data_IF_424708251581
#
_entry.id   IF_424708251581
#
_cell.length_a   1.000
_cell.length_b   1.000
_cell.length_c   1.000
_cell.angle_alpha   90.00
_cell.angle_beta   90.00
_cell.angle_gamma   90.00
#
_symmetry.space_group_name_H-M   'P 1'
#
loop_
_entity.id
_entity.type
_entity.pdbx_description
1 polymer ?
#
# COMPACT_ATOMS: atom_id res chain seq x y z
N UNK A 1 -72.35 1.52 -23.85
CA UNK A 1 -71.37 0.19 -23.81
C UNK A 1 -69.74 1.42 -23.60
N UNK A 2 -69.33 1.17 -22.76
CA UNK A 2 -68.33 1.78 -22.07
C UNK A 2 -67.09 0.50 -22.23
N UNK A 3 -66.26 1.65 -23.47
CA UNK A 3 -64.90 1.02 -23.92
C UNK A 3 -63.81 0.70 -22.72
N UNK A 4 -63.41 0.40 -21.83
CA UNK A 4 -62.56 0.60 -20.62
C UNK A 4 -61.11 -0.06 -21.23
N UNK A 5 -60.31 1.38 -21.60
CA UNK A 5 -58.90 0.40 -22.28
C UNK A 5 -57.76 0.18 -21.73
N UNK A 6 -57.56 -1.01 -21.69
CA UNK A 6 -56.43 -1.34 -20.54
C UNK A 6 -55.20 -0.68 -20.29
N UNK A 7 -54.40 0.16 -19.21
CA UNK A 7 -53.45 0.85 -19.13
C UNK A 7 -52.54 -0.70 -19.11
N UNK A 8 -51.60 -0.74 -19.67
CA UNK A 8 -50.59 -1.66 -20.16
C UNK A 8 -48.98 -0.56 -18.72
N UNK A 9 -49.14 -0.98 -17.61
CA UNK A 9 -48.83 -0.38 -16.55
C UNK A 9 -47.20 -1.40 -16.64
N UNK A 10 -45.94 -0.71 -17.26
CA UNK A 10 -44.76 -1.05 -17.42
C UNK A 10 -43.82 -0.90 -15.64
N UNK A 11 -43.90 -1.84 -15.31
CA UNK A 11 -43.06 -1.78 -14.25
C UNK A 11 -41.25 -2.05 -14.74
N UNK A 12 -40.90 -0.82 -14.49
CA UNK A 12 -39.53 -0.26 -14.80
C UNK A 12 -38.88 -1.78 -13.60
N UNK A 13 -38.19 -2.23 -13.31
CA UNK A 13 -37.51 -2.86 -12.45
C UNK A 13 -36.10 -2.10 -12.33
N UNK A 14 -35.44 -1.11 -11.80
CA UNK A 14 -34.29 -0.63 -10.86
C UNK A 14 -33.78 -1.85 -10.51
N UNK A 15 -32.86 -2.65 -11.32
CA UNK A 15 -31.84 -3.06 -10.76
C UNK A 15 -30.54 -2.61 -9.68
N UNK A 16 -31.20 -2.09 -8.55
CA UNK A 16 -30.02 -1.81 -7.88
C UNK A 16 -28.59 -2.48 -8.07
N UNK A 17 -27.92 -2.02 -8.46
CA UNK A 17 -26.69 -2.84 -9.12
C UNK A 17 -25.78 -2.82 -7.73
N UNK A 18 -25.44 -4.00 -7.06
CA UNK A 18 -24.47 -4.33 -5.77
C UNK A 18 -23.04 -4.15 -6.43
N UNK A 19 -23.51 -4.27 -7.72
CA UNK A 19 -21.88 -5.25 -8.18
C UNK A 19 -20.68 -4.24 -8.33
N UNK A 20 -21.26 -2.95 -8.42
CA UNK A 20 -19.78 -1.68 -8.52
C UNK A 20 -18.62 -1.54 -7.17
N UNK A 21 -19.71 -1.32 -6.15
CA UNK A 21 -18.66 -1.37 -5.07
C UNK A 21 -17.79 -2.32 -4.60
N UNK A 22 -18.65 -3.86 -4.68
CA UNK A 22 -17.54 -4.88 -4.17
C UNK A 22 -16.50 -4.90 -5.14
N UNK A 23 -16.43 -4.82 -6.37
CA UNK A 23 -15.83 -4.87 -7.14
C UNK A 23 -14.31 -4.30 -7.30
N UNK A 24 -14.58 -2.67 -6.72
CA UNK A 24 -13.53 -2.15 -6.55
C UNK A 24 -12.92 -2.15 -5.50
N UNK A 25 -13.13 -2.72 -4.27
CA UNK A 25 -12.88 -3.02 -2.97
C UNK A 25 -11.22 -4.07 -3.46
N UNK A 26 -11.70 -5.60 -3.90
CA UNK A 26 -10.87 -6.55 -4.24
C UNK A 26 -9.93 -5.81 -5.27
N UNK A 27 -10.71 -5.56 -6.43
CA UNK A 27 -9.59 -4.68 -7.17
C UNK A 27 -8.34 -4.07 -6.60
N UNK A 28 -8.66 -2.74 -5.63
CA UNK A 28 -8.19 -2.34 -4.50
C UNK A 28 -6.98 -3.11 -3.85
N UNK A 29 -7.69 -3.83 -3.10
CA UNK A 29 -7.04 -4.91 -2.57
C UNK A 29 -5.37 -5.91 -3.73
N UNK A 30 -6.49 -6.38 -4.53
CA UNK A 30 -5.38 -7.51 -5.49
C UNK A 30 -4.07 -6.48 -6.04
N UNK A 31 -4.48 -4.75 -6.20
CA UNK A 31 -3.40 -4.22 -6.61
C UNK A 31 -2.48 -3.27 -5.92
N UNK A 32 -2.90 -3.52 -4.92
CA UNK A 32 -2.06 -2.89 -3.57
C UNK A 32 -1.26 -4.58 -3.31
N UNK A 33 -1.35 -5.56 -2.78
CA UNK A 33 -0.61 -6.78 -2.70
C UNK A 33 -0.04 -7.13 -4.14
N UNK A 34 -0.38 -6.85 -5.53
CA UNK A 34 0.66 -7.13 -6.53
C UNK A 34 1.45 -6.30 -6.54
N UNK A 35 1.57 -4.40 -6.39
CA UNK A 35 2.05 -4.07 -5.97
C UNK A 35 3.54 -4.37 -5.09
N UNK A 36 3.00 -5.04 -3.92
CA UNK A 36 4.12 -4.94 -3.11
C UNK A 36 5.01 -6.18 -3.56
N UNK A 37 4.25 -6.99 -4.08
CA UNK A 37 5.01 -8.79 -4.64
C UNK A 37 5.59 -8.37 -5.68
N UNK A 38 5.56 -7.38 -6.54
CA UNK A 38 6.60 -6.55 -7.83
C UNK A 38 7.94 -6.30 -6.75
N UNK A 39 7.29 -5.29 -5.66
CA UNK A 39 9.00 -4.84 -4.96
C UNK A 39 9.48 -5.87 -4.75
N UNK A 40 8.63 -6.33 -3.58
CA UNK A 40 9.69 -7.51 -2.93
C UNK A 40 9.83 -8.89 -2.84
N UNK A 41 9.05 -9.19 -3.94
CA UNK A 41 9.25 -11.06 -4.13
C UNK A 41 9.78 -11.36 -5.57
N UNK A 42 9.28 -10.37 -6.90
CA UNK A 42 9.22 -10.52 -8.36
C UNK A 42 10.95 -9.48 -8.33
N UNK A 43 11.08 -8.51 -7.57
CA UNK A 43 11.66 -7.39 -7.89
C UNK A 43 11.81 -7.19 -9.56
N UNK A 44 10.39 -6.92 -9.92
CA UNK A 44 9.65 -6.31 -10.83
C UNK A 44 9.28 -4.94 -10.67
N UNK A 45 10.34 -4.02 -11.04
CA UNK A 45 10.15 -2.95 -10.90
C UNK A 45 9.14 -1.97 -11.85
N UNK A 46 9.60 -2.26 -12.88
CA UNK A 46 8.70 -1.91 -14.43
C UNK A 46 7.30 -1.98 -14.19
N UNK A 47 7.07 -3.49 -13.77
CA UNK A 47 5.56 -3.72 -13.51
C UNK A 47 4.88 -2.91 -12.08
N UNK A 48 5.63 -3.10 -11.01
CA UNK A 48 5.15 -2.27 -9.98
C UNK A 48 5.18 -0.29 -10.30
N UNK A 49 6.16 0.00 -11.31
CA UNK A 49 5.91 1.15 -11.64
C UNK A 49 4.54 1.17 -12.43
N UNK A 50 4.18 0.82 -13.24
CA UNK A 50 3.32 0.41 -14.29
C UNK A 50 1.76 0.92 -13.42
N UNK A 51 1.64 0.48 -12.14
CA UNK A 51 0.84 0.30 -11.24
C UNK A 51 0.39 2.20 -10.55
N UNK A 52 1.56 2.91 -10.41
CA UNK A 52 1.84 3.71 -9.77
C UNK A 52 1.21 4.62 -10.76
N UNK A 53 0.38 6.02 -10.10
CA UNK A 53 -0.33 7.32 -10.77
C UNK A 53 0.62 7.67 -11.29
N UNK A 54 0.40 8.77 -12.43
CA UNK A 54 1.58 9.66 -12.57
C UNK A 54 2.24 10.85 -11.21
N UNK A 55 1.35 11.25 -10.44
CA UNK A 55 1.16 12.00 -9.25
C UNK A 55 1.49 11.15 -7.99
N UNK A 56 1.82 10.23 -8.49
CA UNK A 56 2.46 9.07 -7.12
C UNK A 56 2.64 9.68 -5.98
N UNK A 57 2.94 9.46 -4.64
CA UNK A 57 3.85 9.48 -3.80
C UNK A 57 4.08 8.27 -2.54
N UNK A 58 5.01 8.06 -2.62
CA UNK A 58 5.18 7.06 -0.97
C UNK A 58 6.49 8.07 0.11
N UNK A 59 5.80 8.06 1.16
CA UNK A 59 6.11 8.39 2.57
C UNK A 59 6.24 7.38 3.41
N UNK A 60 7.31 7.20 4.00
CA UNK A 60 7.96 6.60 5.50
C UNK A 60 7.02 7.64 6.42
N UNK A 61 5.89 7.16 7.11
CA UNK A 61 5.74 8.06 8.17
C UNK A 61 6.34 8.33 9.84
N UNK A 62 7.66 7.45 9.73
CA UNK A 62 8.02 7.12 10.55
C UNK A 62 9.04 8.95 10.88
N UNK A 63 10.34 9.19 11.34
CA UNK A 63 10.75 10.44 12.55
C UNK A 63 11.78 10.02 12.28
N UNK A 64 12.72 8.91 11.37
CA UNK A 64 13.87 8.48 11.39
C UNK A 64 14.39 9.53 9.99
N UNK A 65 15.58 9.57 9.50
CA UNK A 65 16.66 10.20 8.40
C UNK A 65 15.62 10.47 7.24
N UNK A 66 14.88 9.20 6.53
CA UNK A 66 13.89 9.29 5.27
C UNK A 66 12.35 9.15 5.63
N UNK A 67 12.01 9.40 7.05
CA UNK A 67 11.41 9.58 7.72
C UNK A 67 10.12 11.09 7.41
N UNK A 68 9.35 10.81 6.87
CA UNK A 68 7.98 11.99 6.51
C UNK A 68 8.31 13.04 5.39
N UNK A 69 9.32 12.33 4.28
CA UNK A 69 9.80 13.22 3.19
C UNK A 69 8.78 12.26 2.26
N UNK A 70 7.95 12.69 1.48
CA UNK A 70 7.37 12.12 -0.02
C UNK A 70 8.02 12.33 -0.87
N UNK A 71 8.16 10.68 -1.60
CA UNK A 71 8.51 10.41 -2.80
C UNK A 71 8.11 10.44 -3.93
N UNK A 72 7.84 10.91 -4.78
CA UNK A 72 7.19 10.48 -6.19
C UNK A 72 8.29 9.52 -6.70
N UNK A 73 7.26 9.04 -7.31
CA UNK A 73 7.64 8.11 -8.85
C UNK A 73 8.66 7.54 -8.96
N UNK A 74 9.48 8.84 -9.23
CA UNK A 74 11.09 8.54 -9.72
C UNK A 74 11.80 8.15 -9.01
N UNK A 75 11.39 9.63 -7.81
CA UNK A 75 12.33 9.38 -6.65
C UNK A 75 12.44 8.27 -5.97
N UNK A 76 11.12 7.72 -5.65
CA UNK A 76 10.47 6.36 -4.79
C UNK A 76 11.28 5.17 -5.40
N UNK A 77 11.67 4.84 -6.81
CA UNK A 77 12.57 3.91 -7.38
C UNK A 77 13.91 3.80 -7.80
N UNK A 78 14.14 5.27 -8.04
CA UNK A 78 15.57 5.25 -8.22
C UNK A 78 16.31 5.93 -7.00
N UNK A 79 15.88 6.06 -6.21
CA UNK A 79 16.75 6.89 -5.17
C UNK A 79 16.36 6.58 -3.92
N UNK A 80 14.56 6.14 -3.57
CA UNK A 80 14.54 5.44 -2.11
C UNK A 80 14.69 3.70 -1.75
N UNK A 81 14.32 3.23 -3.12
CA UNK A 81 14.95 1.67 -2.77
C UNK A 81 15.96 1.35 -2.60
N UNK A 82 17.07 1.89 -3.65
CA UNK A 82 18.07 1.93 -3.17
C UNK A 82 19.02 2.10 -2.18
N UNK A 83 18.50 3.03 -1.14
CA UNK A 83 18.69 3.20 0.16
C UNK A 83 18.16 2.15 1.21
N UNK A 84 16.81 1.69 0.95
CA UNK A 84 16.57 0.68 1.46
C UNK A 84 17.52 -0.93 1.26
N UNK A 85 17.66 -1.19 -0.20
CA UNK A 85 18.49 -2.49 0.07
C UNK A 85 19.82 -2.10 0.66
N UNK A 86 20.65 -0.90 0.65
CA UNK A 86 21.78 -0.70 1.58
C UNK A 86 21.63 -1.16 2.89
N UNK A 87 20.16 -0.71 3.67
CA UNK A 87 20.05 -0.65 4.93
C UNK A 87 19.40 -2.03 5.32
N UNK A 88 19.54 -2.77 4.29
CA UNK A 88 18.66 -4.63 4.30
C UNK A 88 19.65 -5.33 3.45
N UNK A 89 20.52 -5.70 3.55
CA UNK A 89 21.59 -6.37 2.49
C UNK A 89 20.99 -7.59 1.99
N UNK A 90 20.48 -8.44 2.75
CA UNK A 90 19.82 -9.30 2.38
C UNK A 90 18.55 -9.28 1.95
N UNK A 91 17.88 -8.12 1.66
CA UNK A 91 16.50 -8.04 1.51
C UNK A 91 15.36 -8.36 3.02
N UNK A 92 14.34 -8.27 2.32
CA UNK A 92 13.22 -8.58 3.86
C UNK A 92 12.12 -9.21 2.95
N UNK A 93 11.10 -10.11 3.56
CA UNK A 93 10.34 -10.88 3.54
C UNK A 93 9.13 -10.48 4.12
N UNK A 94 8.32 -9.47 3.52
CA UNK A 94 6.92 -8.93 3.56
C UNK A 94 5.76 -10.34 3.57
N UNK A 95 4.81 -10.73 5.05
CA UNK A 95 4.28 -11.64 4.92
C UNK A 95 2.85 -10.40 5.05
N UNK A 96 2.50 -10.56 4.12
CA UNK A 96 0.44 -10.10 4.78
C UNK A 96 -0.12 -11.07 5.83
N UNK A 97 -0.48 -10.53 6.91
CA UNK A 97 -1.66 -10.87 7.93
C UNK A 97 -2.96 -10.74 7.90
N UNK A 98 -2.89 -9.25 7.61
CA UNK A 98 -4.59 -8.89 7.78
C UNK A 98 -4.52 -7.56 6.59
N UNK A 99 -6.06 -7.71 5.83
CA UNK A 99 -5.78 -6.57 5.08
C UNK A 99 -7.35 -5.31 5.46
N UNK A 100 -7.89 -4.21 5.58
CA UNK A 100 -8.86 -3.18 5.77
C UNK A 100 -8.75 -2.42 4.53
N UNK A 101 -9.82 -2.86 3.84
CA UNK A 101 -10.36 -2.08 2.23
C UNK A 101 -11.46 -2.03 2.38
N UNK A 102 -11.80 -0.61 1.62
CA UNK A 102 -13.34 0.12 0.73
C UNK A 102 -13.22 0.32 -0.12
N UNK A 103 -13.87 0.98 -1.62
CA UNK A 103 -13.84 1.60 -2.52
C UNK A 103 -12.65 3.05 -2.56
N UNK A 104 -12.20 3.34 -1.57
CA UNK A 104 -11.21 4.54 -1.37
C UNK A 104 -9.61 4.22 -1.18
N UNK A 105 -9.35 3.07 -0.83
CA UNK A 105 -8.05 2.98 -0.02
C UNK A 105 -8.36 0.77 0.11
N UNK A 106 -6.71 0.84 0.60
CA UNK A 106 -6.20 -0.38 1.19
C UNK A 106 -4.77 -0.07 2.34
N UNK A 107 -5.55 -0.65 3.11
CA UNK A 107 -4.46 -0.60 4.74
C UNK A 107 -4.22 -2.73 4.37
N UNK A 108 -2.68 -2.45 4.36
CA UNK A 108 -2.18 -4.12 4.27
C UNK A 108 -1.18 -3.83 5.40
N UNK A 109 -1.79 -4.93 6.64
CA UNK A 109 -0.93 -5.83 7.68
C UNK A 109 -0.28 -6.54 7.57
N UNK A 110 1.45 -6.26 7.74
CA UNK A 110 2.44 -6.87 7.51
C UNK A 110 3.42 -7.75 8.54
N UNK A 111 3.75 -8.63 8.53
CA UNK A 111 5.21 -9.07 9.29
C UNK A 111 6.37 -8.97 8.27
N UNK A 112 7.42 -8.22 9.06
CA UNK A 112 8.94 -8.06 8.12
C UNK A 112 9.63 -9.49 8.73
N UNK A 113 10.10 -10.36 8.12
CA UNK A 113 11.67 -11.27 8.76
C UNK A 113 12.47 -10.43 7.83
N UNK A 114 13.70 -9.71 8.77
CA UNK A 114 15.01 -9.13 7.90
C UNK A 114 15.87 -9.02 8.92
N UNK A 115 17.25 -9.20 8.24
CA UNK A 115 18.69 -8.72 8.93
C UNK A 115 18.89 -7.09 8.25
N UNK A 116 18.66 -6.47 9.43
CA UNK A 116 19.22 -4.89 9.14
C UNK A 116 20.64 -5.14 9.27
N UNK A 117 21.37 -3.97 8.91
CA UNK A 117 23.50 -3.94 9.05
C UNK A 117 23.62 -3.66 10.35
N UNK A 118 22.45 -3.50 11.08
CA UNK A 118 22.89 -3.61 12.71
C UNK A 118 22.05 -4.84 13.73
N UNK A 119 22.05 -5.98 12.77
CA UNK A 119 21.36 -7.10 13.42
C UNK A 119 19.68 -7.04 12.80
N UNK A 120 19.36 -8.30 13.89
CA UNK A 120 17.94 -8.47 13.34
C UNK A 120 16.88 -7.61 12.98
N UNK A 121 16.05 -7.14 12.47
CA UNK A 121 15.19 -6.55 12.33
C UNK A 121 13.67 -7.01 11.75
N UNK A 122 13.24 -7.35 12.79
CA UNK A 122 11.95 -8.31 12.80
C UNK A 122 11.08 -6.97 13.40
N UNK A 123 9.91 -6.28 12.03
CA UNK A 123 9.09 -5.55 12.03
C UNK A 123 7.76 -5.72 11.78
N UNK A 124 7.02 -4.71 12.67
CA UNK A 124 5.50 -4.97 11.66
C UNK A 124 5.17 -3.90 11.02
N UNK A 125 4.24 -3.52 10.23
CA UNK A 125 4.13 -2.97 8.61
C UNK A 125 2.62 -2.78 8.76
N UNK A 126 1.97 -1.14 8.47
CA UNK A 126 0.35 -0.91 7.85
C UNK A 126 1.33 -0.70 6.47
N UNK A 127 1.33 -0.61 5.48
CA UNK A 127 1.19 0.02 4.61
C UNK A 127 -0.68 0.38 4.19
N UNK A 128 -0.99 1.75 4.15
CA UNK A 128 -1.75 2.50 3.42
C UNK A 128 -1.59 2.82 1.80
N UNK A 129 -2.74 2.61 0.99
CA UNK A 129 -2.87 2.83 -0.29
C UNK A 129 -3.95 3.62 -0.75
N UNK A 130 -4.12 4.82 -0.94
CA UNK A 130 -5.14 5.45 -1.67
C UNK A 130 -5.04 5.40 -3.43
N UNK A 131 -6.24 4.74 -4.17
CA UNK A 131 -6.07 4.83 -5.60
C UNK A 131 -6.78 5.88 -6.14
N UNK A 132 -5.86 6.57 -7.61
CA UNK A 132 -7.14 7.11 -8.66
C UNK A 132 -6.53 7.20 -9.41
N UNK A 133 -8.03 7.25 -10.69
CA UNK A 133 -7.93 6.57 -11.93
C UNK A 133 -7.35 5.24 -12.09
N UNK A 134 -7.80 4.31 -11.29
CA UNK A 134 -7.84 2.74 -11.37
C UNK A 134 -6.15 2.40 -10.97
N UNK A 135 -5.48 3.58 -10.51
CA UNK A 135 -3.79 3.23 -9.98
C UNK A 135 -3.43 3.54 -8.72
N UNK A 136 -2.40 3.27 -8.28
CA UNK A 136 -1.72 3.97 -6.44
C UNK A 136 -1.80 5.27 -6.63
N UNK A 137 -1.96 5.81 -6.28
CA UNK A 137 -2.24 7.25 -6.53
C UNK A 137 -0.74 7.87 -5.08
N UNK A 138 -1.45 7.12 -3.61
CA UNK A 138 -0.47 7.50 -2.64
C UNK A 138 0.23 6.02 -1.30
N UNK A 139 1.23 6.16 -1.31
CA UNK A 139 1.38 4.95 -0.24
C UNK A 139 2.00 5.69 0.99
N UNK A 140 1.69 5.52 2.20
CA UNK A 140 1.90 5.88 3.63
C UNK A 140 2.60 4.47 4.24
N UNK A 141 3.64 4.24 4.75
CA UNK A 141 4.35 3.29 5.48
C UNK A 141 4.30 3.47 7.00
N UNK A 142 3.98 2.94 7.68
CA UNK A 142 4.07 2.71 9.36
C UNK A 142 4.69 1.75 9.68
N UNK A 143 5.33 2.02 10.23
CA UNK A 143 6.58 0.58 11.35
C UNK A 143 7.28 1.06 12.63
N UNK A 144 8.02 0.53 13.60
CA UNK A 144 8.73 1.16 14.39
C UNK A 144 9.67 1.65 14.12
N UNK A 145 9.53 2.77 14.09
CA UNK A 145 10.48 3.82 14.81
C UNK A 145 11.79 3.27 15.62
N UNK A 146 11.49 2.93 16.36
CA UNK A 146 13.20 2.31 17.26
C UNK A 146 13.59 1.39 16.36
N UNK A 147 13.13 0.64 15.98
CA UNK A 147 13.47 -0.62 15.57
C UNK A 147 14.15 -0.22 13.83
N UNK A 148 13.54 0.78 13.21
CA UNK A 148 14.72 1.49 12.36
C UNK A 148 15.76 2.84 12.64
N UNK A 149 15.42 3.26 13.47
CA UNK A 149 16.93 3.82 14.19
C UNK A 149 17.94 2.94 14.80
N UNK A 150 17.39 2.14 15.80
CA UNK A 150 18.44 0.72 16.34
C UNK A 150 19.06 -0.25 15.57
N UNK A 151 18.17 -0.52 14.39
CA UNK A 151 18.96 -1.67 13.50
C UNK A 151 19.19 -0.95 11.70
N UNK A 152 18.44 -0.02 11.34
CA UNK A 152 18.99 0.26 10.26
C UNK A 152 20.29 1.49 10.45
N UNK A 153 20.02 2.07 11.36
CA UNK A 153 20.67 3.88 11.48
C UNK A 153 21.64 3.47 12.84
N UNK A 154 21.93 2.83 13.36
CA UNK A 154 22.78 2.43 14.57
C UNK A 154 22.65 3.21 15.80
N UNK A 155 21.56 3.77 15.49
CA UNK A 155 21.14 4.72 16.92
C UNK A 155 21.72 3.77 18.49
N UNK A 156 21.84 4.46 19.22
CA UNK A 156 21.80 4.07 20.63
C UNK A 156 21.08 4.58 21.64
N UNK A 157 20.07 3.63 22.10
CA UNK A 157 19.29 3.89 23.18
C UNK A 157 20.02 4.83 24.32
N UNK A 158 19.73 5.96 25.13
CA UNK A 158 19.83 6.46 26.29
C UNK A 158 19.11 6.73 27.05
N UNK A 159 19.41 6.39 27.75
CA UNK A 159 19.03 6.31 29.71
C UNK A 159 18.24 7.77 29.72
N UNK A 160 16.94 7.76 30.12
CA UNK A 160 16.61 9.17 30.88
C UNK A 160 17.18 9.69 31.94
N UNK A 161 17.58 10.69 32.40
CA UNK A 161 17.66 11.20 33.76
C UNK A 161 16.55 11.27 34.66
#
# INVERSE_FOLDING_TARGET
>A
MNKLLPILLAILITSCSTDTVDNNRQYNIDLAQDWMDNLFIHSDFESARSQMHSEFTFTYMGITETGGIPYTKDVFINDYLPIVGELLPNGIVLTTTDVIADENGVALMQTGDSEGINGEYDNQYVFTFKMKDGLIHTVEEFNSDLLVATRLYRNELLPLD
#
